data_IF_611925962881
#
_entry.id   IF_611925962881
#
_cell.length_a   1.000
_cell.length_b   1.000
_cell.length_c   1.000
_cell.angle_alpha   90.00
_cell.angle_beta   90.00
_cell.angle_gamma   90.00
#
_symmetry.space_group_name_H-M   'P 1'
#
loop_
_entity.id
_entity.type
_entity.pdbx_description
1 polymer ?
#
# COMPACT_ATOMS: atom_id res chain seq x y z
N UNK A 1 -8.98 4.71 -19.08
CA UNK A 1 -9.30 5.63 -18.56
C UNK A 1 -10.36 5.69 -17.25
N UNK A 2 -10.00 5.26 -16.01
CA UNK A 2 -10.98 4.26 -15.09
C UNK A 2 -11.61 5.31 -14.38
N UNK A 3 -12.34 6.10 -15.20
CA UNK A 3 -13.12 6.95 -14.02
C UNK A 3 -13.91 6.35 -12.94
N UNK A 4 -13.92 6.65 -11.88
CA UNK A 4 -14.41 5.83 -10.72
C UNK A 4 -13.83 4.89 -10.06
N UNK A 5 -12.86 4.66 -10.31
CA UNK A 5 -11.84 3.56 -9.51
C UNK A 5 -11.60 4.61 -7.75
N UNK A 6 -12.10 3.46 -7.00
CA UNK A 6 -12.18 3.80 -5.82
C UNK A 6 -10.48 3.20 -4.98
N UNK A 7 -9.81 4.14 -4.16
CA UNK A 7 -9.04 2.98 -3.13
C UNK A 7 -9.21 1.45 -3.04
N UNK A 8 -9.97 1.16 -2.38
CA UNK A 8 -10.41 -0.21 -2.40
C UNK A 8 -10.16 -1.25 -3.74
N UNK A 9 -10.28 -0.65 -4.47
CA UNK A 9 -10.16 -1.90 -6.07
C UNK A 9 -8.64 -1.58 -6.39
N UNK A 10 -7.95 -0.31 -6.07
CA UNK A 10 -6.61 -0.59 -6.26
C UNK A 10 -5.95 -1.50 -5.28
N UNK A 11 -6.47 -1.22 -4.09
CA UNK A 11 -5.56 -2.61 -3.10
C UNK A 11 -6.32 -3.82 -3.40
N UNK A 12 -7.75 -4.36 -3.47
CA UNK A 12 -7.95 -5.30 -4.32
C UNK A 12 -6.84 -6.28 -5.59
N UNK A 13 -6.90 -5.23 -6.56
CA UNK A 13 -6.25 -5.87 -7.76
C UNK A 13 -4.83 -5.75 -7.60
N UNK A 14 -4.19 -5.57 -7.50
CA UNK A 14 -2.83 -5.77 -7.26
C UNK A 14 -2.35 -4.37 -5.68
N UNK A 15 -1.69 -5.16 -4.59
CA UNK A 15 -1.53 -5.27 -3.23
C UNK A 15 -0.51 -5.95 -2.53
N UNK A 16 0.52 -5.57 -1.79
CA UNK A 16 1.60 -6.36 -1.44
C UNK A 16 1.84 -5.63 0.42
N UNK A 17 1.46 -6.45 1.35
CA UNK A 17 2.19 -5.26 2.56
C UNK A 17 3.18 -6.37 2.89
N UNK A 18 4.05 -5.22 3.52
CA UNK A 18 5.20 -5.65 4.61
C UNK A 18 5.02 -5.48 6.44
N UNK A 19 4.11 -6.26 6.71
CA UNK A 19 3.89 -5.99 8.26
C UNK A 19 4.82 -6.60 8.69
N UNK A 20 5.57 -5.62 9.99
CA UNK A 20 6.55 -6.27 10.88
C UNK A 20 6.18 -7.38 11.78
N UNK A 21 6.97 -8.37 12.02
CA UNK A 21 6.79 -9.65 13.24
C UNK A 21 6.37 -8.78 14.36
N UNK A 22 5.51 -8.66 14.94
CA UNK A 22 5.81 -8.10 16.72
C UNK A 22 6.48 -8.39 17.38
N UNK A 23 7.04 -9.84 17.66
CA UNK A 23 7.87 -11.08 18.11
C UNK A 23 9.17 -10.15 17.83
N UNK A 24 9.76 -9.99 17.11
CA UNK A 24 11.46 -9.27 16.46
C UNK A 24 11.09 -7.68 16.10
N UNK A 25 10.02 -6.93 16.73
CA UNK A 25 10.06 -5.45 16.82
C UNK A 25 10.95 -4.87 18.38
N UNK A 26 11.22 -6.28 19.39
CA UNK A 26 11.89 -5.61 20.43
C UNK A 26 13.55 -5.67 20.03
N UNK A 27 13.60 -6.22 18.80
CA UNK A 27 15.31 -6.37 18.93
C UNK A 27 15.91 -5.38 18.52
N UNK A 28 15.01 -3.86 18.38
CA UNK A 28 15.30 -2.74 18.29
C UNK A 28 15.74 -2.04 16.97
N UNK A 29 15.86 -1.16 16.81
CA UNK A 29 16.04 -0.13 15.24
C UNK A 29 17.28 -0.43 14.50
N UNK A 30 18.19 -0.92 15.35
CA UNK A 30 19.68 -1.30 14.66
C UNK A 30 19.61 -2.67 13.98
N UNK A 31 18.82 -3.96 14.85
CA UNK A 31 18.37 -5.41 14.45
C UNK A 31 18.01 -5.81 13.15
N UNK A 32 16.32 -4.75 13.75
CA UNK A 32 14.90 -4.55 12.80
C UNK A 32 14.59 -3.75 12.42
N UNK A 33 14.64 -3.16 11.18
CA UNK A 33 14.54 -1.83 10.58
C UNK A 33 13.32 -2.21 9.81
N UNK A 34 12.12 -3.08 9.95
CA UNK A 34 11.26 -3.36 8.98
C UNK A 34 9.50 -2.30 9.88
N UNK A 35 9.42 -1.45 8.88
CA UNK A 35 8.19 -0.63 9.30
C UNK A 35 7.02 -1.39 8.76
N UNK A 36 5.99 -1.14 8.75
CA UNK A 36 4.18 -1.32 8.25
C UNK A 36 4.33 -0.42 6.47
N UNK A 37 4.54 -1.06 5.78
CA UNK A 37 4.32 -0.68 4.58
C UNK A 37 3.54 -1.36 3.52
N UNK A 38 2.59 -0.86 3.02
CA UNK A 38 1.60 -1.34 2.08
C UNK A 38 2.17 -0.40 -0.25
N UNK A 39 2.27 -1.48 -0.27
CA UNK A 39 3.00 -1.49 -1.90
C UNK A 39 1.74 -1.34 -2.76
N UNK A 40 0.91 -0.26 -3.35
CA UNK A 40 0.08 -0.56 -4.26
C UNK A 40 0.60 -0.42 -5.20
N UNK A 41 0.30 -1.37 -6.47
CA UNK A 41 1.02 -1.43 -7.74
C UNK A 41 -0.13 -1.20 -8.93
N UNK A 42 0.32 -0.45 -9.91
CA UNK A 42 -0.70 0.00 -11.24
C UNK A 42 0.16 -0.14 -12.55
N UNK A 43 -0.68 -0.26 -13.17
CA UNK A 43 0.25 -0.64 -14.65
C UNK A 43 0.43 0.56 -15.88
N UNK A 44 -0.69 2.01 -15.54
CA UNK A 44 -0.45 2.96 -16.35
C UNK A 44 -0.03 4.38 -15.50
N UNK A 45 0.22 5.49 -15.80
CA UNK A 45 1.07 6.58 -15.43
C UNK A 45 -0.43 7.03 -14.57
N UNK A 46 -1.36 6.85 -15.59
CA UNK A 46 -3.14 7.72 -15.19
C UNK A 46 -3.35 7.32 -14.40
N UNK A 47 -3.43 5.39 -13.77
CA UNK A 47 -4.17 5.12 -12.82
C UNK A 47 -3.32 5.31 -11.43
N UNK A 48 -1.38 5.59 -11.37
CA UNK A 48 -0.96 6.31 -10.34
C UNK A 48 -1.23 7.86 -10.30
N UNK A 49 -1.70 8.81 -10.67
CA UNK A 49 -2.04 10.01 -10.65
C UNK A 49 -3.56 9.84 -10.34
N UNK A 50 -4.38 9.24 -9.72
CA UNK A 50 -5.57 8.69 -9.71
C UNK A 50 -5.40 8.27 -8.45
N UNK A 51 -4.50 7.43 -8.46
CA UNK A 51 -4.27 6.90 -7.09
C UNK A 51 -4.03 7.29 -5.87
N UNK A 52 -2.76 8.50 -6.23
CA UNK A 52 -2.23 8.90 -5.56
C UNK A 52 -2.93 10.33 -4.94
N UNK A 53 -3.86 10.77 -6.04
CA UNK A 53 -4.76 11.78 -5.55
C UNK A 53 -6.27 11.32 -4.31
N UNK A 54 -6.40 10.03 -4.96
CA UNK A 54 -7.37 9.37 -4.11
C UNK A 54 -6.93 9.37 -2.17
N UNK A 55 -5.39 8.68 -2.24
CA UNK A 55 -4.95 8.57 -1.21
C UNK A 55 -5.01 10.28 -0.27
N UNK A 56 -4.40 11.09 -1.06
CA UNK A 56 -4.21 12.36 -0.32
C UNK A 56 -5.73 12.95 0.10
N UNK A 57 -6.40 12.88 -0.91
CA UNK A 57 -7.89 13.25 -0.70
C UNK A 57 -8.46 12.61 1.12
N UNK A 58 -8.03 11.23 1.05
CA UNK A 58 -8.21 10.24 2.09
C UNK A 58 -7.53 10.64 3.32
N UNK A 59 -6.47 11.93 3.18
CA UNK A 59 -5.68 12.01 4.11
C UNK A 59 -4.20 11.32 4.21
N UNK A 60 -4.28 9.99 3.45
CA UNK A 60 -2.83 9.51 3.51
C UNK A 60 -2.00 10.10 2.63
N UNK A 61 -0.62 10.04 3.08
CA UNK A 61 0.47 10.48 2.31
C UNK A 61 1.45 9.34 1.33
N UNK A 62 0.90 9.25 0.94
CA UNK A 62 2.06 7.77 -0.14
C UNK A 62 3.05 8.74 -0.11
N UNK A 63 4.46 7.54 -0.42
CA UNK A 63 5.99 7.68 -0.45
C UNK A 63 5.47 8.03 -1.46
N UNK A 64 7.31 8.17 -2.25
CA UNK A 64 7.91 8.58 -3.25
C UNK A 64 7.32 7.46 -4.59
N UNK A 65 6.68 7.25 -5.20
CA UNK A 65 5.99 6.39 -6.23
C UNK A 65 7.50 5.88 -7.13
N UNK A 66 7.48 4.79 -7.20
CA UNK A 66 9.08 4.13 -8.38
C UNK A 66 8.22 3.72 -9.54
N UNK A 67 8.94 3.17 -10.41
CA UNK A 67 8.81 1.97 -11.93
C UNK A 67 9.42 0.79 -11.30
N UNK A 68 8.86 -0.08 -11.67
CA UNK A 68 9.03 -1.41 -11.42
C UNK A 68 8.73 -2.33 -12.62
N UNK A 69 9.88 -2.68 -13.76
CA UNK A 69 9.53 -2.82 -14.45
C UNK A 69 8.39 -2.04 -15.72
N UNK A 70 7.32 -2.76 -15.89
CA UNK A 70 6.58 -2.04 -16.85
C UNK A 70 5.12 -1.56 -16.05
N UNK A 71 5.47 -1.46 -14.57
CA UNK A 71 3.95 -0.92 -13.82
C UNK A 71 5.10 -0.29 -12.95
N UNK A 72 4.05 0.58 -11.95
CA UNK A 72 4.68 1.59 -10.89
C UNK A 72 3.73 0.93 -9.59
N UNK A 73 4.89 1.35 -8.47
CA UNK A 73 4.25 1.24 -7.26
C UNK A 73 4.44 2.45 -6.39
N UNK A 74 3.48 2.77 -5.64
CA UNK A 74 3.06 3.56 -4.71
C UNK A 74 3.00 2.68 -3.46
N UNK A 75 3.87 3.57 -2.88
CA UNK A 75 4.26 3.00 -1.24
C UNK A 75 3.19 3.78 -0.17
N UNK A 76 2.92 3.11 0.78
CA UNK A 76 2.22 3.69 1.94
C UNK A 76 2.89 3.55 3.08
N UNK A 77 3.37 4.26 4.05
CA UNK A 77 3.77 3.58 5.20
C UNK A 77 2.91 4.13 6.92
N UNK A 78 3.63 3.36 7.43
CA UNK A 78 2.80 3.89 8.97
C UNK A 78 1.86 3.13 9.11
N UNK A 79 1.97 2.57 10.47
CA UNK A 79 0.78 1.42 10.86
C UNK A 79 -0.94 1.44 10.88
N UNK A 80 -0.96 2.84 11.36
CA UNK A 80 -2.24 3.15 10.95
C UNK A 80 -2.86 2.74 9.51
N UNK A 81 -2.26 3.99 8.83
CA UNK A 81 -2.46 4.06 7.36
C UNK A 81 -2.34 2.14 6.48
N UNK A 82 -1.64 1.78 7.07
CA UNK A 82 -1.71 0.47 6.47
C UNK A 82 -2.93 -0.59 7.06
N UNK A 83 -2.94 -0.12 8.44
CA UNK A 83 -4.20 -0.89 8.93
C UNK A 83 -5.25 -0.82 8.33
N UNK A 84 -5.36 0.48 8.11
CA UNK A 84 -6.75 0.79 7.33
C UNK A 84 -6.91 0.22 5.85
N UNK A 85 -5.87 0.10 4.97
CA UNK A 85 -5.64 0.31 3.86
C UNK A 85 -5.99 -1.28 3.39
N UNK A 86 -5.54 -2.05 4.59
CA UNK A 86 -5.60 -3.60 4.53
C UNK A 86 -7.13 -3.84 5.00
N UNK A 87 -7.60 -3.22 5.14
CA UNK A 87 -9.78 -3.46 5.59
C UNK A 87 -10.25 -3.61 4.35
N UNK A 88 -9.76 -3.45 2.82
CA UNK A 88 -10.21 -3.30 1.77
C UNK A 88 -9.53 -5.09 1.09
N UNK A 89 -8.83 -5.30 1.75
CA UNK A 89 -8.31 -6.95 1.63
C UNK A 89 -9.61 -7.74 1.91
N UNK A 90 -9.90 -8.77 0.94
CA UNK A 90 -10.60 -9.74 1.49
C UNK A 90 -9.75 -10.63 2.53
N UNK A 91 -10.79 -11.10 3.56
CA UNK A 91 -9.76 -11.70 4.71
C UNK A 91 -9.70 -13.04 4.00
N UNK A 92 -8.92 -13.39 4.20
CA UNK A 92 -8.60 -14.74 4.01
C UNK A 92 -9.00 -15.81 3.98
N UNK A 93 -9.48 -16.43 2.76
CA UNK A 93 -10.37 -17.79 2.51
C UNK A 93 -9.63 -18.85 3.77
N UNK A 94 -10.93 -19.09 4.47
CA UNK A 94 -10.37 -20.36 5.69
C UNK A 94 -9.82 -21.70 4.16
N UNK A 95 -8.82 -22.11 4.03
CA UNK A 95 -8.16 -23.23 3.45
C UNK A 95 -9.15 -24.61 3.43
#
# INVERSE_FOLDING_TARGET
MTDGATIADYVRTNSYARVPSAERQDEGWTAYKKGYELRIVVKTQDDLKQLRRLLLDAGIQPGKAFRKAKQWVVPVYGKAAVTELLKYKPKARPK
#
